data_IF_504772505624
#
_entry.id   IF_504772505624
#
_cell.length_a   1.000
_cell.length_b   1.000
_cell.length_c   1.000
_cell.angle_alpha   90.00
_cell.angle_beta   90.00
_cell.angle_gamma   90.00
#
_symmetry.space_group_name_H-M   'P 1'
#
loop_
_entity.id
_entity.type
_entity.pdbx_description
1 polymer ?
#
# COMPACT_ATOMS: atom_id res chain seq x y z
N UNK A 1 -21.48 11.22 18.76
CA UNK A 1 -21.25 12.84 18.37
C UNK A 1 -20.46 12.75 17.19
N UNK A 2 -21.41 13.05 16.16
CA UNK A 2 -20.49 13.61 14.61
C UNK A 2 -20.43 14.88 14.92
N UNK A 3 -18.83 14.89 14.79
CA UNK A 3 -18.20 16.29 15.00
C UNK A 3 -18.07 16.48 13.38
N UNK A 4 -18.76 17.43 12.99
CA UNK A 4 -19.05 18.03 11.45
C UNK A 4 -17.62 19.18 11.44
N UNK A 5 -16.44 18.88 10.91
CA UNK A 5 -14.72 19.16 11.32
C UNK A 5 -14.87 20.80 10.34
N UNK A 6 -16.49 21.06 9.57
CA UNK A 6 -15.96 22.09 8.07
C UNK A 6 -17.24 23.27 8.18
N UNK A 7 -16.65 24.19 8.16
CA UNK A 7 -17.03 25.56 8.14
C UNK A 7 -17.20 26.34 6.95
N UNK A 8 -16.67 25.61 5.86
CA UNK A 8 -16.37 26.42 4.38
C UNK A 8 -17.65 26.08 3.16
N UNK A 9 -18.48 24.97 3.63
CA UNK A 9 -19.12 24.84 2.54
C UNK A 9 -18.60 22.70 1.86
N UNK A 10 -17.50 22.78 2.42
CA UNK A 10 -17.03 21.40 1.74
C UNK A 10 -18.01 20.26 2.87
N UNK A 11 -19.45 20.10 3.68
CA UNK A 11 -19.78 19.51 4.52
C UNK A 11 -20.27 18.51 3.88
N UNK A 12 -20.47 18.73 2.35
CA UNK A 12 -21.47 18.10 1.60
C UNK A 12 -20.89 17.02 0.73
N UNK A 13 -19.20 16.62 0.89
CA UNK A 13 -18.60 16.03 0.47
C UNK A 13 -17.72 14.99 1.55
N UNK A 14 -17.92 15.12 2.82
CA UNK A 14 -16.93 14.71 4.18
C UNK A 14 -17.23 13.62 4.98
N UNK A 15 -18.20 12.59 4.81
CA UNK A 15 -18.43 11.62 5.65
C UNK A 15 -17.73 10.86 6.52
N UNK A 16 -17.62 11.47 8.25
CA UNK A 16 -16.16 10.51 8.39
C UNK A 16 -17.26 9.37 9.08
N UNK A 17 -16.96 8.15 8.65
CA UNK A 17 -17.44 6.44 9.29
C UNK A 17 -16.90 6.20 10.27
N UNK A 18 -17.55 5.52 11.38
CA UNK A 18 -17.01 5.42 12.35
C UNK A 18 -16.47 3.58 11.78
N UNK A 19 -15.73 3.26 12.38
CA UNK A 19 -15.24 1.25 12.25
C UNK A 19 -16.95 0.73 12.33
N UNK A 20 -17.68 1.15 13.52
CA UNK A 20 -18.86 0.86 13.67
C UNK A 20 -20.30 1.01 12.63
N UNK A 21 -19.89 2.13 11.95
CA UNK A 21 -20.74 2.28 10.70
C UNK A 21 -20.27 1.54 9.52
N UNK A 22 -19.19 1.11 9.69
CA UNK A 22 -19.06 0.49 8.58
C UNK A 22 -19.40 -1.39 8.50
N UNK A 23 -18.89 -1.80 9.90
CA UNK A 23 -19.33 -3.10 10.64
C UNK A 23 -20.87 -3.50 10.06
N UNK A 24 -21.67 -2.41 10.38
CA UNK A 24 -23.38 -2.49 10.47
C UNK A 24 -23.38 -2.67 9.05
N UNK A 25 -22.78 -1.81 8.27
CA UNK A 25 -23.17 -1.89 6.65
C UNK A 25 -22.42 -3.30 5.87
N UNK A 26 -21.49 -3.95 6.29
CA UNK A 26 -21.28 -5.13 5.64
C UNK A 26 -22.36 -6.20 5.57
N UNK A 27 -22.65 -6.47 4.79
CA UNK A 27 -23.42 -8.14 4.78
C UNK A 27 -22.68 -8.73 5.29
N UNK A 28 -23.43 -9.42 6.12
CA UNK A 28 -22.88 -10.98 6.93
C UNK A 28 -22.72 -12.22 6.20
N UNK A 29 -23.63 -12.25 5.08
CA UNK A 29 -23.43 -12.94 4.21
C UNK A 29 -22.82 -13.65 2.92
N UNK A 30 -21.54 -12.59 2.79
CA UNK A 30 -20.80 -12.32 2.12
C UNK A 30 -19.39 -13.01 2.31
N UNK A 31 -18.59 -13.00 1.08
CA UNK A 31 -16.91 -13.58 1.67
C UNK A 31 -16.38 -11.97 1.43
N UNK A 32 -15.16 -11.79 2.29
CA UNK A 32 -14.62 -10.44 1.74
C UNK A 32 -12.60 -11.05 1.64
N UNK A 33 -12.46 -9.83 1.02
CA UNK A 33 -11.44 -9.88 0.63
C UNK A 33 -10.62 -8.73 0.94
N UNK A 34 -9.38 -8.37 1.92
CA UNK A 34 -8.95 -7.55 2.11
C UNK A 34 -7.52 -6.49 1.27
N UNK A 35 -7.80 -5.62 0.45
CA UNK A 35 -6.57 -4.88 -0.04
C UNK A 35 -6.40 -3.54 0.82
N UNK A 36 -4.93 -3.93 1.35
CA UNK A 36 -4.21 -2.94 2.44
C UNK A 36 -3.16 -2.33 1.52
N UNK A 37 -3.29 -1.00 1.40
CA UNK A 37 -2.02 -0.28 1.49
C UNK A 37 -1.23 -0.16 2.27
N UNK A 38 0.15 0.28 2.55
CA UNK A 38 1.30 0.31 3.45
C UNK A 38 1.39 1.68 3.81
N UNK A 39 1.88 2.65 3.27
CA UNK A 39 2.60 3.73 3.76
C UNK A 39 1.31 5.06 3.79
N UNK A 40 1.27 5.01 5.06
CA UNK A 40 0.12 6.12 5.18
C UNK A 40 -1.55 5.33 6.03
N UNK A 41 -1.24 3.88 5.71
CA UNK A 41 -2.54 3.04 6.16
C UNK A 41 -2.11 1.62 7.15
N UNK A 42 -1.24 1.14 6.86
CA UNK A 42 -0.93 0.26 7.88
C UNK A 42 0.79 1.02 8.42
N UNK A 43 1.74 1.66 7.84
CA UNK A 43 2.77 1.88 8.14
C UNK A 43 2.66 3.88 8.17
N UNK A 44 3.06 4.67 9.48
CA UNK A 44 2.49 6.17 9.39
C UNK A 44 3.95 6.35 8.43
N UNK A 45 3.66 7.53 7.68
CA UNK A 45 4.28 8.00 6.89
C UNK A 45 5.60 8.75 7.20
N UNK A 46 6.58 8.75 6.86
CA UNK A 46 8.18 8.97 7.48
C UNK A 46 9.05 10.08 6.49
N UNK A 47 9.35 10.77 6.67
CA UNK A 47 10.20 11.57 5.81
C UNK A 47 11.41 10.86 5.31
N UNK A 48 11.88 9.94 5.73
CA UNK A 48 12.26 9.07 5.15
C UNK A 48 11.74 7.69 4.81
N UNK A 49 12.01 7.21 3.72
CA UNK A 49 10.71 5.82 3.16
C UNK A 49 11.90 4.79 3.75
N UNK A 50 13.23 4.75 3.91
CA UNK A 50 14.13 3.33 4.63
C UNK A 50 13.17 3.39 6.33
N UNK A 51 13.13 4.57 6.97
CA UNK A 51 12.59 4.83 8.06
C UNK A 51 11.15 3.75 8.27
N UNK A 52 10.57 3.60 7.48
CA UNK A 52 9.05 2.66 7.66
C UNK A 52 9.24 2.02 8.40
N UNK A 53 7.88 1.96 9.07
CA UNK A 53 7.62 0.55 9.92
C UNK A 53 6.03 0.33 10.01
N UNK A 54 5.77 -0.93 9.79
CA UNK A 54 4.02 -1.16 10.29
C UNK A 54 4.24 -1.79 12.19
N UNK A 55 3.74 -0.97 12.82
CA UNK A 55 3.21 -1.34 14.45
C UNK A 55 2.98 -2.35 14.32
N UNK A 56 3.79 -3.60 15.27
CA UNK A 56 3.85 -4.44 16.15
C UNK A 56 1.85 -5.04 16.46
N UNK A 57 1.37 -3.98 16.92
CA UNK A 57 -0.18 -3.74 17.40
C UNK A 57 -1.08 -4.29 15.54
N UNK A 58 -0.65 -3.61 14.76
CA UNK A 58 -1.33 -3.78 13.46
C UNK A 58 -0.59 -5.10 12.89
N UNK A 59 0.30 -5.26 12.84
CA UNK A 59 1.00 -6.89 12.55
C UNK A 59 0.24 -8.06 12.80
N UNK A 60 -0.40 -7.74 14.33
CA UNK A 60 -1.07 -8.86 15.28
C UNK A 60 -2.46 -8.63 14.37
N UNK A 61 -3.30 -7.41 14.28
CA UNK A 61 -4.33 -7.11 13.70
C UNK A 61 -4.74 -8.04 12.46
N UNK A 62 -3.41 -7.39 11.46
CA UNK A 62 -3.40 -8.38 10.15
C UNK A 62 -3.16 -9.66 10.35
N UNK A 63 -2.53 -10.57 11.21
CA UNK A 63 -2.35 -11.95 11.51
C UNK A 63 -4.00 -12.71 11.85
N UNK A 64 -4.74 -11.53 13.16
CA UNK A 64 -6.00 -12.20 13.49
C UNK A 64 -6.91 -12.92 11.89
N UNK A 65 -6.46 -11.39 11.72
CA UNK A 65 -8.10 -11.24 9.96
C UNK A 65 -7.44 -12.39 9.35
N UNK A 66 -6.03 -13.00 8.98
CA UNK A 66 -6.14 -14.49 7.85
C UNK A 66 -6.51 -15.54 8.94
N UNK A 67 -6.22 -15.49 10.08
CA UNK A 67 -6.58 -16.52 11.23
C UNK A 67 -8.20 -16.63 11.32
N UNK A 68 -9.12 -16.01 10.86
CA UNK A 68 -10.55 -15.63 10.45
C UNK A 68 -10.65 -15.89 8.84
N UNK A 69 -9.59 -16.55 8.10
CA UNK A 69 -10.61 -16.77 7.00
C UNK A 69 -10.12 -15.79 6.09
N UNK A 70 -9.61 -14.74 6.16
CA UNK A 70 -10.32 -13.38 5.63
C UNK A 70 -9.17 -13.23 4.64
N UNK A 71 -8.99 -13.26 2.93
CA UNK A 71 -7.87 -13.36 2.17
C UNK A 71 -7.46 -12.02 2.34
N UNK A 72 -6.14 -11.47 2.72
CA UNK A 72 -5.71 -10.14 2.99
C UNK A 72 -4.33 -10.35 2.25
N UNK A 73 -3.84 -9.09 1.12
CA UNK A 73 -3.51 -8.79 -0.07
C UNK A 73 -2.76 -7.29 0.28
N UNK A 74 -1.69 -7.59 0.17
CA UNK A 74 -0.87 -5.94 0.24
C UNK A 74 -0.80 -5.45 -1.23
N UNK A 75 -0.82 -3.68 -1.24
CA UNK A 75 -0.89 -3.28 -2.75
C UNK A 75 -0.27 -2.07 -2.12
N UNK A 76 0.66 -1.90 -2.98
CA UNK A 76 1.80 -0.76 -2.84
C UNK A 76 2.67 -0.51 -4.09
N UNK A 77 3.43 1.08 -3.96
CA UNK A 77 4.17 1.36 -4.43
C UNK A 77 5.59 1.13 -4.33
N UNK A 78 5.70 0.39 -2.58
CA UNK A 78 7.27 -0.51 -2.48
C UNK A 78 7.04 -1.47 -3.62
N UNK A 79 8.36 -1.88 -3.71
CA UNK A 79 8.79 -3.44 -4.50
C UNK A 79 8.66 -4.60 -3.37
N UNK A 80 8.08 -5.78 -3.87
CA UNK A 80 7.63 -7.05 -3.04
C UNK A 80 8.46 -6.57 -2.07
N UNK A 81 10.19 -7.17 -2.11
CA UNK A 81 11.14 -7.45 -1.04
C UNK A 81 11.27 -6.30 -0.05
N UNK A 82 10.66 -4.88 -0.39
CA UNK A 82 10.50 -3.88 0.51
C UNK A 82 9.55 -4.20 1.64
N UNK A 83 8.27 -4.43 0.87
CA UNK A 83 7.31 -4.83 1.49
C UNK A 83 7.17 -5.47 2.07
N UNK A 84 7.69 -7.05 1.93
CA UNK A 84 7.82 -8.44 2.94
C UNK A 84 8.70 -7.98 3.79
N UNK A 85 9.54 -7.04 3.61
CA UNK A 85 10.73 -6.86 5.48
C UNK A 85 9.35 -5.86 5.97
N UNK A 86 8.51 -5.51 5.39
CA UNK A 86 7.45 -4.58 6.56
C UNK A 86 6.80 -5.16 7.61
N UNK A 87 6.17 -6.21 6.13
CA UNK A 87 5.42 -7.21 6.89
C UNK A 87 5.91 -8.19 7.75
N UNK A 88 7.43 -8.31 8.22
CA UNK A 88 7.98 -9.42 8.83
C UNK A 88 7.74 -10.84 8.29
N UNK A 89 7.00 -11.40 8.70
CA UNK A 89 6.67 -12.91 9.10
C UNK A 89 5.61 -13.03 8.79
N UNK A 90 4.91 -12.39 8.42
CA UNK A 90 3.66 -12.44 8.00
C UNK A 90 3.64 -12.80 6.16
N UNK A 91 3.34 -14.17 5.70
CA UNK A 91 2.88 -14.08 4.72
C UNK A 91 1.97 -13.80 4.23
N UNK A 92 1.71 -13.21 3.10
CA UNK A 92 0.49 -12.65 2.07
C UNK A 92 0.92 -11.99 0.55
N UNK A 93 -0.10 -12.34 -0.21
CA UNK A 93 -0.09 -12.07 -1.68
C UNK A 93 0.72 -10.12 -1.17
N UNK A 94 1.85 -9.85 -2.60
CA UNK A 94 2.19 -8.07 -2.07
C UNK A 94 1.61 -7.78 -4.10
N UNK A 95 0.97 -7.02 -4.04
CA UNK A 95 0.89 -6.45 -5.69
C UNK A 95 1.81 -5.26 -5.53
N UNK A 96 3.50 -4.95 -5.50
CA UNK A 96 3.61 -4.03 -5.59
C UNK A 96 4.01 -3.17 -6.94
N UNK A 97 5.21 -2.19 -6.99
CA UNK A 97 5.41 -1.22 -7.51
C UNK A 97 4.26 -0.99 -8.65
N UNK A 98 2.97 -0.87 -8.00
CA UNK A 98 1.63 -0.27 -8.23
C UNK A 98 1.15 -1.44 -9.31
N UNK A 99 1.63 -2.98 -9.04
CA UNK A 99 0.83 -3.81 -9.69
C UNK A 99 1.82 -4.00 -10.79
N UNK A 100 2.92 -3.96 -11.05
CA UNK A 100 4.10 -3.83 -11.95
C UNK A 100 5.03 -5.69 -11.38
N UNK A 101 5.02 -5.77 -9.93
CA UNK A 101 5.96 -6.31 -9.23
C UNK A 101 4.80 -6.92 -8.51
N UNK A 102 4.46 -8.27 -8.68
CA UNK A 102 3.27 -9.49 -7.97
C UNK A 102 3.85 -10.38 -7.74
N UNK A 103 3.86 -11.05 -6.19
CA UNK A 103 3.89 -12.00 -5.57
C UNK A 103 2.68 -12.49 -5.37
N UNK A 104 2.44 -13.42 -5.41
CA UNK A 104 1.12 -14.70 -4.90
C UNK A 104 1.65 -15.35 -3.73
N UNK A 105 2.59 -16.61 -4.16
CA UNK A 105 2.93 -17.34 -3.16
C UNK A 105 4.65 -17.82 -3.78
N UNK A 106 5.17 -19.18 -3.15
CA UNK A 106 6.28 -19.37 -4.09
C UNK A 106 6.37 -19.92 -5.10
N UNK A 107 5.63 -20.08 -5.42
CA UNK A 107 4.91 -20.96 -6.97
C UNK A 107 4.85 -19.45 -8.06
N UNK A 108 4.12 -18.78 -7.46
CA UNK A 108 3.35 -17.60 -8.68
C UNK A 108 4.22 -16.07 -7.83
N UNK A 109 5.25 -15.78 -9.03
CA UNK A 109 5.75 -14.70 -9.13
C UNK A 109 5.58 -13.73 -10.33
N UNK A 110 5.03 -12.53 -10.85
CA UNK A 110 4.76 -11.97 -12.13
C UNK A 110 5.35 -10.75 -11.87
N UNK A 111 6.69 -10.46 -12.71
CA UNK A 111 7.49 -9.76 -12.77
C UNK A 111 7.07 -9.30 -14.55
N UNK A 112 7.45 -7.84 -14.75
CA UNK A 112 7.39 -7.34 -16.30
C UNK A 112 8.97 -7.84 -16.92
N UNK A 113 9.34 -8.45 -17.89
CA UNK A 113 10.50 -8.67 -18.22
C UNK A 113 10.96 -7.54 -18.89
N UNK A 114 12.05 -6.62 -18.12
CA UNK A 114 12.68 -5.89 -18.53
C UNK A 114 14.20 -5.98 -19.48
N UNK A 115 14.48 -7.18 -19.74
CA UNK A 115 15.41 -7.43 -20.32
C UNK A 115 16.33 -6.78 -21.65
N UNK A 116 14.75 -5.88 -22.11
CA UNK A 116 15.48 -4.92 -23.97
C UNK A 116 15.00 -3.61 -23.27
N UNK A 117 15.23 -3.07 -21.80
CA UNK A 117 15.52 -1.76 -21.29
C UNK A 117 17.13 -1.81 -20.99
N UNK A 118 17.55 -0.81 -21.64
CA UNK A 118 19.03 -0.25 -21.38
C UNK A 118 18.90 0.88 -20.24
N UNK A 119 18.74 0.23 -19.30
CA UNK A 119 18.58 1.47 -18.03
C UNK A 119 20.03 2.40 -18.00
N UNK A 120 21.07 2.27 -18.25
CA UNK A 120 22.15 2.79 -18.18
C UNK A 120 21.66 4.16 -19.17
N UNK A 121 21.07 4.05 -20.72
CA UNK A 121 20.83 5.60 -21.02
C UNK A 121 19.42 5.91 -20.81
N UNK A 122 18.55 4.91 -20.11
CA UNK A 122 17.75 5.35 -19.51
C UNK A 122 18.07 6.62 -18.48
N UNK A 123 18.95 6.19 -17.66
CA UNK A 123 19.62 7.22 -16.59
C UNK A 123 19.96 8.41 -17.24
N UNK A 124 20.64 8.31 -17.92
CA UNK A 124 21.51 9.16 -18.89
C UNK A 124 21.02 10.01 -19.22
N UNK A 125 19.57 9.96 -20.31
CA UNK A 125 18.76 10.87 -20.56
C UNK A 125 17.45 11.50 -19.76
N UNK A 126 17.96 10.62 -18.67
CA UNK A 126 16.96 11.40 -17.33
C UNK A 126 17.36 12.70 -17.02
N UNK A 127 18.54 12.17 -16.90
CA UNK A 127 19.82 13.14 -16.41
C UNK A 127 19.89 14.60 -17.19
N UNK A 128 20.01 14.47 -18.53
CA UNK A 128 20.72 15.19 -19.66
C UNK A 128 18.95 16.17 -19.54
N UNK A 129 17.74 15.60 -19.72
CA UNK A 129 16.68 16.37 -19.38
C UNK A 129 16.25 17.26 -17.99
N UNK A 130 16.46 16.58 -16.78
CA UNK A 130 16.98 17.40 -15.68
C UNK A 130 17.87 18.10 -15.79
N UNK A 131 19.12 18.85 -16.43
CA UNK A 131 19.90 19.52 -16.29
C UNK A 131 19.48 20.65 -16.85
N UNK A 132 18.38 20.53 -17.81
CA UNK A 132 17.85 21.60 -18.59
C UNK A 132 16.68 22.51 -17.27
N UNK A 133 16.88 21.91 -16.91
CA UNK A 133 15.54 22.38 -15.47
C UNK A 133 15.83 22.29 -14.05
N UNK A 134 17.03 22.70 -13.99
CA UNK A 134 17.88 23.10 -12.91
C UNK A 134 17.27 23.38 -11.06
N UNK A 135 16.02 23.71 -11.78
CA UNK A 135 15.04 24.18 -10.27
C UNK A 135 13.78 23.07 -9.55
N UNK A 136 14.46 21.95 -10.56
CA UNK A 136 13.07 21.14 -10.41
C UNK A 136 13.92 19.75 -9.82
N UNK A 137 15.69 20.21 -9.01
CA UNK A 137 16.08 18.86 -8.21
C UNK A 137 16.42 19.67 -7.01
#
# INVERSE_FOLDING_TARGET
NNQSIISDGREKYTYFVTPNDIINTLPTDKNYCLFLDIDGTLAPFQIHPEHSFIPNTTLEVIKKIIELNIPVIAVTGRDVETASKLLQSIELPIAGLHGLDIYFDSDTYIRPDLSDINFQKLKEDIINSCEKYPDLL
#
